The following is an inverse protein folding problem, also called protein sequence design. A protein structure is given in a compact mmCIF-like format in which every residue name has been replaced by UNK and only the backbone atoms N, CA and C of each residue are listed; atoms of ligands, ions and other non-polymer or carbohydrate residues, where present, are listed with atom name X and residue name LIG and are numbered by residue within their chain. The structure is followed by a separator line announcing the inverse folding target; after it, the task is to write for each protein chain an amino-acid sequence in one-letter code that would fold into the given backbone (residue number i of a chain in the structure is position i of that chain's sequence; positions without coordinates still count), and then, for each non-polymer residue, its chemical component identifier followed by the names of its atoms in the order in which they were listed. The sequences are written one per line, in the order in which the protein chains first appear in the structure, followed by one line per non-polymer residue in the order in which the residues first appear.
data_IF_557384481096
#
_entry.id   IF_557384481096
#
_cell.length_a   1.000
_cell.length_b   1.000
_cell.length_c   1.000
_cell.angle_alpha   90.00
_cell.angle_beta   90.00
_cell.angle_gamma   90.00
#
_symmetry.space_group_name_H-M   'P 1'
#
loop_
_entity.id
_entity.type
_entity.pdbx_description
1 polymer ?
#
# COMPACT_ATOMS: atom_id res chain seq x y z
N UNK A 1 3.53 -9.02 17.76
CA UNK A 1 4.28 -7.94 16.21
C UNK A 1 5.31 -8.35 16.07
N UNK A 2 5.99 -8.44 14.70
CA UNK A 2 7.49 -8.31 14.09
C UNK A 2 7.71 -6.57 13.79
N UNK A 3 8.86 -6.25 14.25
CA UNK A 3 9.28 -5.15 14.06
C UNK A 3 9.37 -4.04 12.64
N UNK A 4 9.13 -4.76 11.42
CA UNK A 4 8.71 -4.26 10.65
C UNK A 4 7.29 -4.04 10.31
N UNK A 5 6.11 -5.19 10.87
CA UNK A 5 5.23 -4.77 11.11
C UNK A 5 4.34 -3.48 12.15
N UNK A 6 4.89 -3.24 13.16
CA UNK A 6 4.60 -2.11 14.01
C UNK A 6 5.42 -0.97 13.48
N UNK A 7 6.52 -0.93 12.60
CA UNK A 7 7.12 0.49 12.00
C UNK A 7 5.75 0.76 10.65
N UNK A 8 5.18 -0.39 9.80
CA UNK A 8 4.38 -0.67 8.75
C UNK A 8 2.85 0.84 9.49
N UNK A 9 2.44 -0.34 10.80
CA UNK A 9 1.12 0.42 11.33
C UNK A 9 1.61 1.87 11.35
N UNK A 10 2.64 2.16 11.94
CA UNK A 10 2.73 3.87 12.64
C UNK A 10 2.93 4.61 11.73
N UNK A 11 3.48 3.64 10.16
CA UNK A 11 3.61 4.84 9.06
C UNK A 11 2.17 5.32 8.77
N UNK A 12 1.17 4.03 8.92
CA UNK A 12 -0.35 4.43 8.44
C UNK A 12 -0.77 5.18 9.46
N UNK A 13 -0.50 5.35 10.63
CA UNK A 13 -1.11 6.38 11.57
C UNK A 13 -0.86 7.77 11.72
N UNK A 14 -1.70 8.36 10.69
CA UNK A 14 -1.41 9.89 10.46
C UNK A 14 -1.77 10.54 11.54
N UNK A 15 -0.72 11.85 11.59
CA UNK A 15 -0.55 12.90 12.68
C UNK A 15 -1.92 13.82 12.10
N UNK A 16 -2.71 14.03 12.75
CA UNK A 16 -4.10 14.81 12.51
C UNK A 16 -3.60 16.36 12.63
N UNK A 17 -3.14 17.15 11.66
CA UNK A 17 -2.82 18.83 11.98
C UNK A 17 -4.27 19.44 12.12
N UNK A 18 -5.01 18.97 11.18
CA UNK A 18 -6.49 20.18 11.29
C UNK A 18 -7.82 19.08 11.01
N UNK A 19 -8.82 19.98 10.76
CA UNK A 19 -9.53 19.18 10.08
C UNK A 19 -9.79 18.39 9.05
N UNK A 20 -9.78 17.35 8.13
CA UNK A 20 -9.73 16.96 7.03
C UNK A 20 -8.29 17.33 6.64
N UNK A 21 -6.95 17.36 7.59
CA UNK A 21 -6.30 18.42 6.96
C UNK A 21 -5.03 16.91 8.27
N UNK A 22 -4.09 15.84 7.51
CA UNK A 22 -3.21 14.88 8.18
C UNK A 22 -1.67 15.29 7.40
N UNK A 23 -0.68 14.42 8.11
CA UNK A 23 0.58 14.28 7.70
C UNK A 23 0.73 13.19 7.85
N UNK A 24 0.86 12.12 6.57
CA UNK A 24 2.65 11.08 6.87
C UNK A 24 3.25 11.08 6.53
N UNK A 25 4.38 10.25 6.75
CA UNK A 25 5.86 10.04 7.05
C UNK A 25 6.19 8.59 6.09
N UNK A 26 6.93 9.37 5.50
CA UNK A 26 7.61 8.25 4.94
C UNK A 26 8.80 7.34 5.62
N UNK A 27 9.13 5.88 5.58
CA UNK A 27 10.13 5.00 6.08
C UNK A 27 11.54 5.61 5.55
N UNK A 28 12.24 5.72 6.79
CA UNK A 28 13.83 5.75 6.60
C UNK A 28 14.32 5.13 5.27
N UNK A 29 14.02 5.17 4.07
CA UNK A 29 14.65 3.64 3.52
C UNK A 29 15.17 4.79 2.28
N UNK A 30 16.78 3.97 2.08
CA UNK A 30 17.55 4.64 0.74
C UNK A 30 16.62 4.39 -0.34
N UNK A 31 15.87 5.12 -0.31
CA UNK A 31 14.66 5.23 -2.03
C UNK A 31 14.87 6.16 -2.48
N UNK A 32 15.05 6.54 -3.69
CA UNK A 32 14.95 8.00 -3.89
C UNK A 32 13.24 8.38 -4.33
N UNK A 33 12.34 7.74 -4.11
CA UNK A 33 11.12 8.04 -4.50
C UNK A 33 9.98 7.17 -3.66
N UNK A 34 9.26 8.09 -3.13
CA UNK A 34 8.08 7.29 -2.39
C UNK A 34 7.53 6.15 -2.44
N UNK A 35 7.29 4.86 -2.05
CA UNK A 35 6.30 4.07 -2.43
C UNK A 35 5.13 4.20 -3.06
N UNK A 36 4.30 3.59 -4.32
CA UNK A 36 3.28 4.49 -4.75
C UNK A 36 1.82 3.62 -3.78
N UNK A 37 2.63 2.68 -3.61
CA UNK A 37 1.11 1.86 -2.09
C UNK A 37 1.61 2.70 -0.86
N UNK A 38 2.37 3.27 -0.06
CA UNK A 38 2.46 4.08 0.93
C UNK A 38 1.15 5.00 0.85
N UNK A 39 1.55 6.17 -0.40
CA UNK A 39 0.72 7.35 -0.77
C UNK A 39 -0.74 6.75 -0.86
N UNK A 40 -0.71 5.98 -1.34
CA UNK A 40 -2.31 5.26 -1.78
C UNK A 40 -2.91 4.74 -0.19
N UNK A 41 -2.22 4.03 0.23
CA UNK A 41 -2.88 3.93 1.96
C UNK A 41 -2.75 4.32 2.85
N UNK A 42 -1.80 5.91 3.03
CA UNK A 42 -1.96 6.60 3.85
C UNK A 42 -3.22 7.98 3.41
N UNK A 43 -3.54 7.71 1.86
CA UNK A 43 -4.54 8.61 1.15
C UNK A 43 -5.83 8.01 1.61
N UNK A 44 -5.97 6.89 1.81
CA UNK A 44 -7.12 5.81 1.85
C UNK A 44 -7.35 6.09 3.63
N UNK A 45 -6.44 6.29 4.75
CA UNK A 45 -6.52 6.59 5.76
C UNK A 45 -6.93 7.49 5.75
N UNK A 46 -6.63 8.32 5.60
CA UNK A 46 -6.72 10.13 5.73
C UNK A 46 -8.29 9.84 5.44
N UNK A 47 -8.76 9.27 4.09
CA UNK A 47 -9.83 9.35 3.61
C UNK A 47 -11.03 9.20 4.79
N UNK A 48 -11.21 7.78 5.26
CA UNK A 48 -11.83 6.78 5.92
C UNK A 48 -11.76 7.74 7.49
N UNK A 49 -10.77 8.48 8.00
CA UNK A 49 -11.00 8.57 9.44
C UNK A 49 -11.99 10.12 9.25
N UNK A 50 -13.11 10.44 8.21
CA UNK A 50 -13.52 11.49 7.86
C UNK A 50 -14.90 10.70 7.64
N UNK A 51 -14.96 9.33 7.59
CA UNK A 51 -16.52 8.67 7.39
C UNK A 51 -16.08 7.92 8.51
N UNK A 52 -17.95 7.84 8.46
CA UNK A 52 -18.63 7.22 9.54
C UNK A 52 -18.05 5.49 9.70
N UNK A 53 -17.95 5.18 11.09
CA UNK A 53 -17.06 4.20 11.48
C UNK A 53 -17.80 2.49 10.08
N UNK A 54 -19.37 2.32 10.28
CA UNK A 54 -19.78 1.44 9.71
C UNK A 54 -19.88 1.60 8.13
N UNK A 55 -18.99 2.76 7.57
CA UNK A 55 -19.19 2.45 6.06
C UNK A 55 -17.29 2.30 5.61
N UNK A 56 -17.45 1.48 5.19
CA UNK A 56 -16.20 0.33 4.30
C UNK A 56 -15.89 1.17 3.04
N UNK A 57 -14.64 1.64 2.56
CA UNK A 57 -13.99 1.43 1.32
C UNK A 57 -14.31 0.07 0.45
N UNK A 58 -15.23 0.47 -0.62
CA UNK A 58 -15.56 -0.60 -1.64
C UNK A 58 -14.75 -0.08 -2.98
N UNK A 59 -14.51 1.32 -3.11
CA UNK A 59 -13.57 1.22 -4.26
C UNK A 59 -12.97 2.52 -4.25
N UNK A 60 -11.42 2.57 -4.95
CA UNK A 60 -10.91 3.94 -5.00
C UNK A 60 -10.57 4.19 -6.30
N UNK A 61 -10.04 5.33 -6.81
CA UNK A 61 -9.65 5.82 -7.67
C UNK A 61 -8.34 6.52 -7.77
N UNK A 62 -7.07 6.92 -8.18
CA UNK A 62 -6.30 7.96 -8.25
C UNK A 62 -5.25 7.98 -9.02
N UNK A 63 -4.15 8.80 -9.34
CA UNK A 63 -3.57 9.40 -10.44
C UNK A 63 -2.38 9.78 -9.64
N UNK A 64 -1.09 9.75 -9.84
CA UNK A 64 0.03 9.86 -9.56
C UNK A 64 0.52 10.93 -10.71
N UNK A 65 0.90 12.33 -10.08
CA UNK A 65 1.57 13.15 -10.84
C UNK A 65 2.90 13.41 -10.97
N UNK A 66 3.41 13.62 -9.36
CA UNK A 66 4.42 13.56 -9.40
C UNK A 66 5.30 12.31 -8.10
N UNK A 67 6.66 12.48 -8.55
CA UNK A 67 7.58 11.34 -7.62
C UNK A 67 7.41 12.26 -6.57
N UNK A 68 7.29 11.33 -5.36
CA UNK A 68 7.38 11.58 -3.98
C UNK A 68 8.74 12.36 -3.45
N UNK A 69 9.07 13.20 -2.50
CA UNK A 69 9.90 13.50 -2.12
C UNK A 69 10.42 12.25 -0.77
N UNK A 70 11.04 11.61 0.09
CA UNK A 70 11.11 11.01 0.76
C UNK A 70 11.74 11.17 1.93
N UNK A 71 12.50 12.52 1.38
CA UNK A 71 12.92 13.49 2.57
C UNK A 71 11.66 14.27 3.67
N UNK A 72 10.77 14.41 3.12
CA UNK A 72 9.83 15.50 3.64
C UNK A 72 8.88 14.57 3.71
N UNK A 73 7.88 14.81 4.73
CA UNK A 73 6.15 14.43 4.65
C UNK A 73 5.65 14.80 4.24
N UNK A 74 4.38 13.91 4.36
CA UNK A 74 3.52 14.34 3.04
C UNK A 74 1.64 14.81 3.22
N UNK A 75 1.50 15.92 3.21
CA UNK A 75 0.18 16.35 3.61
C UNK A 75 -1.13 15.49 2.80
N UNK A 76 -2.04 15.14 3.73
CA UNK A 76 -3.06 14.94 2.75
C UNK A 76 -4.63 15.76 3.08
N UNK A 77 -4.54 16.30 2.35
CA UNK A 77 -5.91 17.40 1.83
C UNK A 77 -7.05 16.00 1.90
N UNK A 78 -8.85 16.32 2.81
CA UNK A 78 -9.42 15.58 2.55
C UNK A 78 -10.56 16.44 1.99
N UNK A 79 -11.65 16.46 0.98
CA UNK A 79 -12.77 16.97 0.52
C UNK A 79 -13.48 15.98 0.86
N UNK A 80 -14.67 16.43 1.58
CA UNK A 80 -16.11 15.26 1.80
C UNK A 80 -17.00 16.19 0.46
N UNK A 81 -16.21 15.09 -0.15
CA UNK A 81 -17.51 15.28 -1.59
C UNK A 81 -19.10 14.80 -1.37
N UNK A 82 -19.44 14.04 -1.01
CA UNK A 82 -20.73 13.15 -0.40
C UNK A 82 -21.03 12.73 0.84
N UNK A 83 -22.00 13.16 1.67
CA UNK A 83 -22.58 12.07 2.65
C UNK A 83 -23.92 11.84 2.07
N UNK A 84 -24.07 10.58 1.63
CA UNK A 84 -25.31 10.16 0.77
C UNK A 84 -26.42 9.35 1.71
N UNK A 85 -27.59 8.71 1.56
CA UNK A 85 -28.08 7.59 2.55
C UNK A 85 -27.26 6.19 2.60
N UNK A 86 -26.75 5.05 1.65
CA UNK A 86 -26.00 4.75 1.30
C UNK A 86 -24.36 4.99 1.05
N UNK A 87 -23.85 5.71 0.42
CA UNK A 87 -22.83 6.09 -0.32
C UNK A 87 -22.25 7.50 0.42
N UNK A 88 -21.12 7.17 0.71
CA UNK A 88 -20.37 9.01 0.89
C UNK A 88 -18.98 8.39 0.08
N UNK A 89 -18.55 9.49 -0.54
CA UNK A 89 -17.56 9.88 -1.18
C UNK A 89 -16.63 11.01 -0.69
N UNK A 90 -15.13 10.53 -0.97
CA UNK A 90 -14.32 11.65 -0.26
C UNK A 90 -13.15 11.85 -1.40
N UNK A 91 -12.54 12.70 -1.73
CA UNK A 91 -11.68 13.02 -2.45
C UNK A 91 -10.35 13.66 -1.70
N UNK A 92 -9.29 13.21 -1.72
CA UNK A 92 -8.01 13.42 -1.12
C UNK A 92 -6.67 13.97 -2.02
N UNK A 93 -6.34 15.05 -1.65
CA UNK A 93 -5.34 15.78 -2.29
C UNK A 93 -3.73 15.14 -1.50
N UNK A 94 -2.87 14.41 -2.09
CA UNK A 94 -1.63 14.21 -1.56
C UNK A 94 -0.35 15.47 -1.84
N UNK A 95 0.01 16.20 -0.96
CA UNK A 95 1.00 17.65 -1.26
C UNK A 95 2.08 17.86 -0.45
N UNK A 96 3.27 17.59 -1.32
CA UNK A 96 4.88 18.01 -0.98
C UNK A 96 5.35 18.94 -1.49
N UNK A 97 6.29 20.04 -1.20
CA UNK A 97 6.47 20.98 -1.79
C UNK A 97 5.50 22.10 -1.85
N UNK A 98 4.26 22.34 -1.81
CA UNK A 98 3.34 23.12 -1.98
C UNK A 98 2.72 22.47 -3.22
N UNK A 99 2.94 20.98 -3.90
CA UNK A 99 2.40 20.62 -5.12
C UNK A 99 1.95 19.44 -4.77
N UNK A 100 0.57 19.27 -5.78
CA UNK A 100 0.21 17.69 -5.60
C UNK A 100 0.84 16.54 -6.49
N UNK A 101 0.85 15.84 -4.98
CA UNK A 101 1.72 14.74 -6.52
C UNK A 101 0.98 13.41 -6.23
N UNK A 102 -0.31 13.09 -5.52
CA UNK A 102 -0.91 12.17 -5.62
C UNK A 102 -2.64 12.68 -5.64
N UNK A 103 -3.24 12.62 -6.46
CA UNK A 103 -5.26 12.48 -6.39
C UNK A 103 -5.48 11.04 -5.63
N UNK A 104 -6.60 10.90 -5.15
CA UNK A 104 -7.61 10.19 -4.76
C UNK A 104 -8.96 10.44 -4.69
N UNK A 105 -9.93 9.33 -5.21
CA UNK A 105 -11.46 9.40 -5.34
C UNK A 105 -11.49 7.88 -4.34
N UNK A 106 -12.32 8.13 -3.35
CA UNK A 106 -12.54 6.68 -2.65
C UNK A 106 -14.58 7.04 -2.29
N UNK A 107 -14.79 5.81 -2.47
CA UNK A 107 -16.57 5.89 -2.16
C UNK A 107 -16.40 5.00 -0.84
N UNK A 108 -17.09 5.24 -0.30
CA UNK A 108 -17.53 4.13 0.96
C UNK A 108 -19.42 3.67 1.19
N UNK A 109 -19.34 2.83 1.44
CA UNK A 109 -21.02 2.34 1.76
C UNK A 109 -20.68 1.64 3.16
N UNK A 110 -22.51 1.22 3.61
CA UNK A 110 -22.39 0.59 5.08
C UNK A 110 -22.71 -1.17 3.80
N UNK A 111 -22.86 -1.74 5.07
CA UNK A 111 -22.67 -3.33 4.41
C UNK A 111 -23.91 -3.90 4.18
N UNK A 112 -24.73 -3.83 3.04
CA UNK A 112 -25.83 -4.41 2.55
C UNK A 112 -25.65 -5.86 1.94
N UNK A 113 -26.71 -6.80 2.44
CA UNK A 113 -27.22 -7.91 1.39
C UNK A 113 -27.48 -7.99 0.32
N UNK A 114 -26.59 -8.63 -0.76
CA UNK A 114 -27.28 -8.53 -2.32
C UNK A 114 -26.74 -10.04 -2.65
N UNK A 115 -26.43 -9.66 -4.19
CA UNK A 115 -25.88 -10.84 -5.07
C UNK A 115 -24.79 -10.94 -5.21
N UNK A 116 -24.35 -12.80 -4.79
CA UNK A 116 -23.23 -12.89 -4.60
C UNK A 116 -22.36 -13.67 -5.54
N UNK A 117 -21.42 -12.90 -6.66
CA UNK A 117 -20.82 -14.13 -7.48
C UNK A 117 -19.21 -13.74 -7.26
N UNK A 118 -18.37 -14.75 -7.26
CA UNK A 118 -17.52 -14.69 -7.97
C UNK A 118 -16.45 -15.23 -8.92
N UNK A 119 -15.44 -15.14 -9.58
CA UNK A 119 -14.55 -15.86 -10.62
C UNK A 119 -14.22 -16.69 -9.46
N UNK A 120 -13.77 -18.29 -10.17
CA UNK A 120 -13.11 -19.35 -8.97
C UNK A 120 -11.64 -19.08 -9.28
N UNK A 121 -11.21 -19.50 -7.85
CA UNK A 121 -9.95 -19.03 -7.96
C UNK A 121 -9.00 -20.18 -8.94
N UNK A 122 -7.86 -20.21 -9.32
CA UNK A 122 -7.38 -21.43 -10.22
C UNK A 122 -6.84 -22.00 -9.27
N UNK A 123 -6.89 -23.27 -9.49
CA UNK A 123 -6.06 -24.40 -9.00
C UNK A 123 -5.36 -25.09 -9.22
N UNK A 124 -4.26 -24.48 -10.05
CA UNK A 124 -3.12 -24.51 -10.48
C UNK A 124 -1.97 -23.89 -9.88
N UNK A 125 -2.39 -23.58 -8.65
CA UNK A 125 -1.49 -22.89 -7.78
C UNK A 125 -1.06 -23.41 -6.33
N UNK A 126 0.83 -23.48 -6.34
CA UNK A 126 0.97 -24.33 -5.34
C UNK A 126 0.48 -23.80 -3.73
N UNK A 127 -0.05 -24.56 -3.10
CA UNK A 127 0.09 -24.21 -1.43
C UNK A 127 1.09 -23.36 -1.06
N UNK A 128 1.09 -22.07 -0.08
CA UNK A 128 2.22 -21.09 -0.04
C UNK A 128 3.14 -21.74 1.22
N UNK A 129 2.54 -22.93 1.59
CA UNK A 129 3.58 -23.55 2.95
C UNK A 129 4.69 -24.47 1.64
N UNK A 130 4.08 -25.01 0.48
CA UNK A 130 5.28 -26.22 -0.18
C UNK A 130 6.19 -25.12 -0.70
N UNK A 131 6.17 -23.77 -0.98
CA UNK A 131 6.83 -22.73 -1.42
C UNK A 131 7.87 -22.00 -0.19
N UNK A 132 9.04 -21.79 -0.97
CA UNK A 132 10.27 -21.42 -0.22
C UNK A 132 10.26 -19.52 0.17
N UNK A 133 10.55 -19.10 0.76
CA UNK A 133 10.43 -17.67 1.50
C UNK A 133 11.89 -17.55 0.90
N UNK A 134 11.28 -16.26 0.58
CA UNK A 134 12.84 -15.62 0.64
C UNK A 134 13.97 -15.34 1.32
N UNK A 135 14.20 -15.85 2.32
CA UNK A 135 14.93 -16.05 3.49
C UNK A 135 15.43 -17.73 3.25
N UNK A 136 14.45 -18.48 2.81
CA UNK A 136 14.92 -19.87 2.58
C UNK A 136 15.85 -19.92 1.07
N UNK A 137 15.42 -19.25 0.36
CA UNK A 137 16.09 -18.80 -0.97
C UNK A 137 17.41 -18.54 -1.33
N UNK A 138 17.37 -17.41 -0.26
CA UNK A 138 18.57 -16.67 0.11
C UNK A 138 19.77 -17.97 0.71
N UNK A 139 19.21 -18.35 2.04
CA UNK A 139 19.95 -19.89 2.59
C UNK A 139 20.95 -21.02 1.27
N UNK A 140 19.41 -21.21 0.87
CA UNK A 140 19.96 -22.28 -0.63
C UNK A 140 20.67 -22.03 -1.63
N UNK A 141 20.37 -20.72 -2.03
CA UNK A 141 21.40 -19.79 -3.61
C UNK A 141 22.65 -19.48 -2.59
N UNK A 142 22.47 -18.97 -1.77
CA UNK A 142 23.91 -18.46 -0.64
C UNK A 142 24.31 -17.36 -2.30
N UNK A 143 25.58 -17.55 -2.77
CA UNK A 143 26.56 -16.52 -3.25
C UNK A 143 26.10 -16.13 -4.53
N UNK A 144 24.94 -17.54 -5.28
CA UNK A 144 24.49 -16.96 -6.56
C UNK A 144 23.30 -16.11 -6.50
N UNK A 145 22.98 -15.95 -5.64
CA UNK A 145 22.07 -14.65 -5.84
C UNK A 145 23.27 -13.18 -5.71
N UNK A 146 22.66 -12.65 -6.58
CA UNK A 146 23.01 -11.22 -6.96
C UNK A 146 22.96 -10.11 -5.61
N UNK A 147 23.76 -9.70 -5.57
CA UNK A 147 23.99 -8.46 -3.98
C UNK A 147 22.67 -7.34 -4.49
N UNK A 148 22.07 -6.74 -5.49
CA UNK A 148 21.21 -6.62 -5.05
C UNK A 148 20.02 -7.15 -5.00
N UNK A 149 19.54 -8.53 -5.46
CA UNK A 149 18.35 -8.84 -4.69
C UNK A 149 18.51 -9.93 -3.39
N UNK A 150 19.74 -10.35 -3.14
CA UNK A 150 20.19 -10.49 -1.87
C UNK A 150 19.41 -9.52 -0.63
N UNK A 151 19.94 -8.38 -0.99
CA UNK A 151 19.84 -6.93 -0.43
C UNK A 151 18.40 -6.63 0.17
N UNK A 152 17.94 -6.93 -1.37
CA UNK A 152 16.31 -6.81 -1.47
C UNK A 152 15.56 -7.87 -0.68
N UNK A 153 16.09 -9.19 -0.50
CA UNK A 153 15.13 -10.05 0.13
C UNK A 153 15.61 -10.40 1.90
N UNK A 154 17.10 -9.42 2.28
CA UNK A 154 16.98 -9.75 3.45
C UNK A 154 16.31 -8.85 4.47
N UNK A 155 15.43 -7.65 3.51
CA UNK A 155 14.84 -6.80 4.16
C UNK A 155 14.16 -7.75 5.36
N UNK A 156 13.69 -7.12 6.62
CA UNK A 156 12.66 -7.31 7.27
C UNK A 156 11.41 -6.91 6.53
N UNK A 157 10.20 -7.69 7.06
CA UNK A 157 9.07 -7.31 5.99
C UNK A 157 7.90 -7.70 6.81
N UNK A 158 6.97 -6.89 6.72
CA UNK A 158 5.68 -6.85 7.57
C UNK A 158 4.44 -8.09 7.04
N UNK A 159 5.10 -8.58 5.79
CA UNK A 159 4.44 -9.50 4.89
C UNK A 159 5.39 -10.52 4.48
N UNK A 160 5.19 -11.91 5.06
CA UNK A 160 6.19 -12.57 4.10
C UNK A 160 5.63 -12.96 2.25
N UNK A 161 6.72 -13.03 1.61
CA UNK A 161 6.59 -13.01 0.13
C UNK A 161 7.72 -14.28 -0.10
N UNK A 162 6.73 -15.42 -0.85
CA UNK A 162 7.13 -16.68 -1.40
C UNK A 162 6.66 -16.76 -2.90
N UNK A 163 7.53 -16.90 -3.55
CA UNK A 163 7.71 -16.72 -5.63
C UNK A 163 6.72 -18.14 -5.97
N UNK A 164 5.98 -18.17 -6.63
CA UNK A 164 6.11 -19.14 -7.19
C UNK A 164 6.95 -19.86 -8.63
N UNK A 165 7.22 -18.16 -9.13
CA UNK A 165 8.52 -18.90 -10.46
C UNK A 165 9.22 -17.53 -9.90
N UNK A 166 10.35 -18.24 -10.01
CA UNK A 166 11.50 -17.84 -9.50
C UNK A 166 12.41 -16.89 -10.59
N UNK A 167 12.17 -17.81 -11.66
CA UNK A 167 12.89 -16.79 -13.07
C UNK A 167 12.43 -15.43 -13.19
N UNK A 168 11.79 -14.88 -12.58
CA UNK A 168 10.62 -13.44 -12.61
C UNK A 168 11.68 -12.81 -11.90
N UNK A 169 12.94 -13.22 -10.76
CA UNK A 169 13.59 -12.91 -9.88
C UNK A 169 14.86 -12.80 -10.79
N UNK A 170 15.46 -13.85 -11.51
CA UNK A 170 16.63 -13.87 -11.63
C UNK A 170 17.27 -14.11 -13.79
N UNK A 171 15.77 -13.97 -14.24
CA UNK A 171 16.17 -13.74 -15.69
C UNK A 171 15.72 -11.95 -15.65
N UNK A 172 15.96 -11.65 -17.10
CA UNK A 172 15.82 -10.77 -17.81
C UNK A 172 14.24 -10.62 -18.48
N UNK A 173 14.16 -11.72 -19.32
CA UNK A 173 13.52 -12.40 -20.41
C UNK A 173 12.02 -11.97 -19.69
N UNK A 174 11.81 -10.89 -20.93
CA UNK A 174 10.21 -11.04 -20.79
C UNK A 174 9.19 -12.13 -20.80
N UNK A 175 8.06 -12.07 -19.97
CA UNK A 175 7.12 -13.23 -20.26
C UNK A 175 6.28 -12.57 -21.41
#
# INVERSE_FOLDING_TARGET
MTAAMDELLSILDLEQLEHNLYRGRSPKLDWQRIFGGQTIAQALVAAQRTVEPERHVHSLHGYFMRPGDTKVPIIYQVDRIRDGGSFTTRRVVAVQHGQAIFSLEASFQQDEVGLEHQVAMPQDVPAPDTLLSQRELIGKFGEAVPDGIRRYWERDRPIEMKPVMLEHYTSREKL
#
